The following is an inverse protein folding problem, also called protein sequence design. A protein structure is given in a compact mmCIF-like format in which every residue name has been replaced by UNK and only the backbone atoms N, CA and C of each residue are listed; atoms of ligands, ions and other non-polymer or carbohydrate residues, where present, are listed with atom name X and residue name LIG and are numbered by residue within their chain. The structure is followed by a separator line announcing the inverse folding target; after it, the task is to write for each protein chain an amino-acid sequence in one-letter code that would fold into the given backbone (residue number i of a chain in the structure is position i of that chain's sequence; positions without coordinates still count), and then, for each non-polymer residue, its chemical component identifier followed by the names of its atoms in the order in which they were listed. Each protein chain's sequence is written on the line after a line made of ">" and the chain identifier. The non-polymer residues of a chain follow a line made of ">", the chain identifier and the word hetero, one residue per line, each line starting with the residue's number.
data_IF_113939288286
#
_entry.id   IF_113939288286
#
_cell.length_a   1.000
_cell.length_b   1.000
_cell.length_c   1.000
_cell.angle_alpha   90.00
_cell.angle_beta   90.00
_cell.angle_gamma   90.00
#
_symmetry.space_group_name_H-M   'P 1'
#
loop_
_entity.id
_entity.type
_entity.pdbx_description
1 polymer ?
#
# COMPACT_ATOMS: atom_id res chain seq x y z
N UNK A 1 5.79 -18.50 15.62
CA UNK A 1 3.92 -18.67 16.29
C UNK A 1 3.93 -17.10 16.18
N UNK A 2 2.06 -17.21 15.53
CA UNK A 2 1.68 -15.91 15.11
C UNK A 2 0.68 -15.23 16.05
N UNK A 3 1.58 -13.99 16.84
CA UNK A 3 1.21 -13.05 17.37
C UNK A 3 -0.59 -12.59 17.59
N UNK A 4 -0.97 -13.08 16.74
CA UNK A 4 -3.03 -12.78 16.34
C UNK A 4 -3.27 -14.07 17.27
N UNK A 5 -3.15 -15.14 17.38
CA UNK A 5 -3.49 -16.18 17.91
C UNK A 5 -2.83 -16.31 19.61
N UNK A 6 -1.92 -15.47 20.06
CA UNK A 6 -1.73 -15.30 21.08
C UNK A 6 -1.85 -14.52 21.65
N UNK A 7 -3.32 -13.93 22.05
CA UNK A 7 -3.74 -12.85 22.65
C UNK A 7 -3.43 -12.49 24.07
N UNK A 8 -3.41 -13.42 24.52
CA UNK A 8 -2.42 -13.20 26.46
C UNK A 8 -1.54 -12.33 26.32
N UNK A 9 -0.25 -13.00 25.59
CA UNK A 9 1.31 -12.76 25.54
C UNK A 9 0.97 -10.98 24.65
N UNK A 10 0.30 -10.91 23.81
CA UNK A 10 0.07 -9.62 23.04
C UNK A 10 -0.44 -8.13 23.88
N UNK A 11 -2.16 -8.79 24.69
CA UNK A 11 -1.99 -7.82 25.51
C UNK A 11 -1.07 -7.50 26.90
N UNK A 12 -0.59 -8.04 27.20
CA UNK A 12 0.36 -8.01 28.20
C UNK A 12 1.79 -7.28 28.38
N UNK A 13 2.25 -7.11 26.46
CA UNK A 13 3.06 -6.25 25.55
C UNK A 13 2.61 -5.24 26.09
N UNK A 14 1.34 -4.68 25.84
CA UNK A 14 0.77 -3.78 25.39
C UNK A 14 0.04 -2.64 26.60
N UNK A 15 0.39 -3.32 27.26
CA UNK A 15 0.16 -3.17 28.92
C UNK A 15 1.26 -2.70 29.93
N UNK A 16 2.36 -3.44 29.68
CA UNK A 16 3.29 -2.71 30.02
C UNK A 16 4.06 -1.74 29.41
N UNK A 17 4.01 -1.42 28.09
CA UNK A 17 4.56 -0.50 26.99
C UNK A 17 3.52 0.91 28.04
N UNK A 18 1.97 0.84 28.19
CA UNK A 18 1.57 1.63 28.55
C UNK A 18 1.73 2.23 29.88
N UNK A 19 2.25 1.31 30.75
CA UNK A 19 2.51 1.53 32.07
C UNK A 19 4.19 2.02 32.43
N UNK A 20 4.89 1.79 31.40
CA UNK A 20 6.47 2.18 30.87
C UNK A 20 6.15 3.68 30.34
N UNK A 21 4.87 3.92 29.57
CA UNK A 21 5.37 5.06 28.29
C UNK A 21 4.09 5.72 28.66
N UNK A 22 3.05 6.01 29.61
CA UNK A 22 2.04 6.58 29.82
C UNK A 22 0.59 6.28 28.83
N UNK A 23 1.05 5.39 27.88
CA UNK A 23 0.19 5.56 26.83
C UNK A 23 0.34 4.58 25.82
N UNK A 24 -0.59 3.71 25.06
CA UNK A 24 -0.28 2.62 24.03
C UNK A 24 0.40 2.70 23.09
N UNK A 25 1.28 1.99 23.10
CA UNK A 25 1.78 2.11 21.15
C UNK A 25 0.96 2.32 20.13
N UNK A 26 1.76 2.69 19.48
CA UNK A 26 0.91 3.40 17.84
C UNK A 26 -0.15 1.88 17.50
N UNK A 27 -0.99 1.94 16.73
CA UNK A 27 -1.79 0.41 16.14
C UNK A 27 -1.53 0.29 14.94
N UNK A 28 -1.56 1.40 14.04
CA UNK A 28 -1.34 1.52 12.54
C UNK A 28 -0.33 2.83 12.46
N UNK A 29 0.92 2.07 12.31
CA UNK A 29 2.12 2.76 11.11
C UNK A 29 1.64 2.86 9.96
N UNK A 30 1.81 4.12 9.08
CA UNK A 30 2.46 4.91 8.03
C UNK A 30 3.85 4.55 7.30
N UNK A 31 4.38 4.33 6.64
CA UNK A 31 5.83 4.64 6.15
C UNK A 31 5.57 4.61 4.52
N UNK A 32 6.21 5.82 4.50
CA UNK A 32 6.69 6.41 3.10
C UNK A 32 8.52 6.40 2.78
N UNK A 33 8.34 4.99 2.42
CA UNK A 33 10.32 4.67 1.95
C UNK A 33 10.74 5.72 1.07
N UNK A 34 9.91 6.29 -0.05
CA UNK A 34 10.07 7.11 -1.27
C UNK A 34 8.74 7.69 -1.28
N UNK A 35 9.49 9.12 -2.08
CA UNK A 35 8.45 9.78 -2.72
C UNK A 35 8.58 9.86 -4.22
N UNK A 36 9.40 9.57 -4.97
CA UNK A 36 9.85 8.77 -6.33
C UNK A 36 8.06 8.26 -6.71
N UNK A 37 7.55 7.95 -7.54
CA UNK A 37 6.73 7.61 -8.47
C UNK A 37 6.86 7.87 -10.33
N UNK A 38 6.37 6.92 -11.19
CA UNK A 38 6.29 6.56 -12.22
C UNK A 38 5.57 7.47 -12.50
N UNK A 39 4.60 7.95 -12.33
CA UNK A 39 3.34 8.16 -12.60
C UNK A 39 3.51 9.73 -11.77
N UNK A 40 2.22 10.73 -12.97
CA UNK A 40 2.17 11.73 -12.06
C UNK A 40 0.93 12.44 -12.00
N UNK A 41 0.14 11.66 -11.38
CA UNK A 41 -1.14 11.71 -11.18
C UNK A 41 -1.74 13.23 -10.53
N UNK A 42 -3.21 13.90 -11.19
CA UNK A 42 -3.42 14.98 -10.94
C UNK A 42 -4.55 14.76 -9.69
N UNK A 43 -3.87 15.97 -8.64
CA UNK A 43 -4.43 15.87 -7.11
C UNK A 43 -3.75 15.16 -6.42
N UNK A 44 -2.46 14.48 -6.68
CA UNK A 44 -1.86 13.54 -6.11
C UNK A 44 -1.37 13.94 -4.77
N UNK A 45 -1.74 13.44 -3.32
CA UNK A 45 -1.47 14.11 -1.89
C UNK A 45 -0.08 14.75 -1.74
N UNK A 46 0.85 13.65 -2.13
CA UNK A 46 2.35 13.13 -1.62
C UNK A 46 3.22 14.48 -2.95
N UNK A 47 2.53 14.82 -4.51
CA UNK A 47 3.20 15.68 -5.57
C UNK A 47 4.08 14.84 -5.98
N UNK A 48 3.80 13.48 -5.82
CA UNK A 48 5.32 12.62 -6.46
C UNK A 48 4.85 12.37 -7.85
N UNK A 49 6.20 12.32 -8.01
CA UNK A 49 6.77 12.06 -9.53
C UNK A 49 7.81 11.48 -10.19
N UNK A 50 8.62 10.96 -11.39
CA UNK A 50 9.93 10.66 -11.52
C UNK A 50 10.65 11.69 -10.71
N UNK A 51 10.61 12.63 -10.75
CA UNK A 51 12.26 13.77 -10.57
C UNK A 51 12.28 13.86 -8.90
N UNK A 52 10.92 13.07 -8.31
CA UNK A 52 10.97 13.19 -6.66
C UNK A 52 12.26 13.10 -6.12
N UNK A 53 12.72 13.59 -5.39
CA UNK A 53 14.14 12.80 -4.63
C UNK A 53 13.96 12.34 -2.99
N UNK A 54 13.56 12.39 -2.58
CA UNK A 54 13.64 12.05 -1.19
C UNK A 54 13.22 10.57 -0.84
N UNK A 55 14.20 10.02 -0.44
CA UNK A 55 14.10 8.53 -0.14
C UNK A 55 14.88 8.09 0.99
N UNK A 56 14.29 7.42 1.83
CA UNK A 56 14.78 6.83 3.01
C UNK A 56 15.85 5.62 2.57
N UNK A 57 17.48 6.01 3.54
CA UNK A 57 18.11 4.71 3.30
C UNK A 57 17.67 3.05 3.68
N UNK A 58 18.02 2.38 3.44
CA UNK A 58 17.30 0.62 3.44
C UNK A 58 17.71 0.83 4.99
N UNK A 59 18.90 1.06 5.63
CA UNK A 59 19.34 1.36 7.07
C UNK A 59 17.97 1.72 7.65
N UNK A 60 17.28 3.14 7.43
CA UNK A 60 16.68 3.85 7.97
C UNK A 60 15.06 3.08 7.56
N UNK A 61 14.72 2.26 6.79
CA UNK A 61 13.84 2.02 7.06
C UNK A 61 13.78 0.63 7.39
N UNK A 62 14.65 -0.27 7.65
CA UNK A 62 15.00 -1.20 8.52
C UNK A 62 14.93 -1.09 9.69
N UNK A 63 15.36 -0.05 10.08
CA UNK A 63 15.68 0.31 11.68
C UNK A 63 14.02 0.91 11.86
N UNK A 64 13.63 1.47 11.59
CA UNK A 64 11.80 1.91 11.76
C UNK A 64 10.80 0.74 11.79
N UNK A 65 10.91 -0.37 10.56
CA UNK A 65 10.45 -1.66 10.99
C UNK A 65 10.91 -2.46 12.25
N UNK A 66 12.13 -2.46 12.41
CA UNK A 66 12.63 -3.39 13.49
C UNK A 66 12.03 -2.86 14.97
N UNK A 67 12.22 -1.41 14.95
CA UNK A 67 11.40 -0.55 16.37
C UNK A 67 9.79 -0.60 16.00
N UNK A 68 9.17 -0.68 15.18
CA UNK A 68 7.83 -0.78 15.13
C UNK A 68 7.92 -2.35 15.81
N UNK A 69 8.26 -3.13 15.21
CA UNK A 69 8.10 -5.00 15.87
C UNK A 69 8.70 -4.78 17.05
N UNK A 70 9.68 -4.71 17.67
CA UNK A 70 10.22 -4.70 18.87
C UNK A 70 9.84 -3.86 19.84
N UNK A 71 9.77 -2.89 19.52
CA UNK A 71 9.49 -1.72 20.66
C UNK A 71 7.64 -1.49 20.88
N UNK A 72 7.29 -1.27 19.80
CA UNK A 72 5.28 -1.16 19.53
C UNK A 72 4.75 -2.19 19.44
N UNK A 73 5.37 -3.41 19.37
CA UNK A 73 5.13 -4.23 19.20
C UNK A 73 3.97 -4.48 18.36
N UNK A 74 4.23 -3.78 17.07
CA UNK A 74 3.15 -3.63 16.24
C UNK A 74 3.91 -4.77 15.46
N UNK A 75 2.46 -5.41 14.49
CA UNK A 75 2.48 -6.73 13.21
C UNK A 75 2.37 -6.05 11.79
N UNK A 76 1.72 -4.82 12.07
CA UNK A 76 0.72 -4.78 10.40
C UNK A 76 1.46 -3.05 10.59
N UNK A 77 2.24 -2.73 9.20
CA UNK A 77 3.32 -2.21 8.45
C UNK A 77 1.88 -1.04 7.31
N UNK A 78 1.39 0.11 7.08
CA UNK A 78 1.43 0.27 5.96
C UNK A 78 2.69 0.95 5.54
N UNK A 79 2.78 0.44 4.02
CA UNK A 79 3.69 1.30 2.83
C UNK A 79 2.91 1.89 1.94
N UNK A 80 3.55 3.44 1.89
CA UNK A 80 2.73 4.13 0.66
C UNK A 80 3.95 5.35 0.92
N UNK A 81 3.47 6.27 -0.15
CA UNK A 81 4.78 7.45 -0.33
C UNK A 81 4.58 7.73 -1.68
N UNK A 82 5.14 7.97 -3.05
CA UNK A 82 5.39 8.07 -4.42
C UNK A 82 5.19 6.55 -4.83
N UNK A 83 5.75 5.60 -5.80
CA UNK A 83 5.12 4.50 -5.97
C UNK A 83 6.00 3.11 -4.94
N UNK A 84 5.71 2.51 -4.04
CA UNK A 84 6.54 1.48 -3.30
C UNK A 84 7.47 1.11 -4.05
N UNK A 85 6.99 0.44 -5.17
CA UNK A 85 7.76 -0.81 -6.33
C UNK A 85 8.82 -0.05 -6.76
N UNK A 86 9.11 1.33 -6.52
CA UNK A 86 10.33 2.22 -7.57
C UNK A 86 11.28 2.29 -6.16
N UNK A 87 11.03 1.79 -4.67
CA UNK A 87 11.93 1.84 -3.58
C UNK A 87 13.20 1.06 -4.20
N UNK A 88 13.87 1.76 -4.04
CA UNK A 88 15.39 1.23 -4.25
C UNK A 88 17.02 2.27 -3.70
N UNK A 89 17.70 1.53 -2.35
CA UNK A 89 18.59 2.14 -1.80
C UNK A 89 19.77 1.09 -1.40
N UNK A 90 20.87 1.46 -1.09
CA UNK A 90 21.63 0.57 -1.23
C UNK A 90 21.82 -1.02 -1.79
N UNK A 91 20.99 -1.03 -2.98
CA UNK A 91 21.17 -2.12 -3.73
C UNK A 91 20.03 -3.41 -3.65
N UNK A 92 19.11 -2.81 -2.41
CA UNK A 92 17.85 -3.25 -2.33
C UNK A 92 16.81 -2.65 -2.28
N UNK A 93 15.58 -3.44 -2.18
CA UNK A 93 14.21 -2.95 -2.43
C UNK A 93 12.95 -3.30 -1.15
N UNK A 94 12.04 -2.83 -1.32
CA UNK A 94 11.39 -3.06 -0.05
C UNK A 94 10.93 -4.64 0.07
N UNK A 95 11.44 -5.62 -1.16
CA UNK A 95 11.16 -7.05 -1.40
C UNK A 95 12.14 -7.98 -0.29
N UNK A 96 12.87 -7.25 0.04
CA UNK A 96 14.32 -7.31 0.73
C UNK A 96 13.82 -7.27 2.15
N UNK A 97 12.85 -5.81 2.52
CA UNK A 97 12.10 -6.22 3.84
C UNK A 97 11.09 -6.62 4.18
N UNK A 98 10.55 -7.49 3.42
CA UNK A 98 9.09 -8.40 3.48
C UNK A 98 9.50 -9.42 4.01
N UNK A 99 10.46 -9.84 2.94
CA UNK A 99 11.30 -11.16 3.04
C UNK A 99 11.95 -11.30 4.36
N UNK A 100 12.82 -10.24 4.64
CA UNK A 100 13.32 -10.04 6.17
C UNK A 100 12.50 -9.92 7.58
N UNK A 101 11.38 -9.62 7.26
CA UNK A 101 10.82 -9.44 8.05
C UNK A 101 8.96 -10.13 8.35
N UNK A 102 9.26 -11.10 8.05
CA UNK A 102 7.99 -12.44 7.43
C UNK A 102 7.10 -12.66 8.72
N UNK A 103 7.47 -12.26 9.84
CA UNK A 103 6.18 -12.37 10.61
C UNK A 103 5.42 -11.16 10.97
N UNK A 104 5.18 -10.45 10.44
CA UNK A 104 5.00 -8.89 9.88
C UNK A 104 3.95 -8.63 8.64
N UNK A 105 2.99 -8.00 8.88
CA UNK A 105 2.71 -8.17 7.51
C UNK A 105 1.96 -6.79 6.69
N UNK A 106 2.32 -6.63 5.75
CA UNK A 106 2.44 -5.70 5.07
C UNK A 106 1.19 -4.72 4.20
N UNK A 107 0.42 -4.13 4.32
CA UNK A 107 -0.63 -3.15 3.29
C UNK A 107 0.31 -2.27 2.60
N UNK A 108 0.67 -2.37 1.19
CA UNK A 108 1.54 -1.77 0.30
C UNK A 108 -0.24 -0.87 -0.57
N UNK A 109 0.19 0.54 -0.47
CA UNK A 109 -0.84 0.85 -1.54
C UNK A 109 0.30 1.69 -2.69
N UNK A 110 -0.05 0.82 -3.95
CA UNK A 110 0.70 0.85 -5.19
C UNK A 110 -0.66 1.11 -6.07
N UNK A 111 0.06 2.00 -7.00
CA UNK A 111 -0.39 2.34 -8.69
C UNK A 111 -0.36 0.98 -9.93
N UNK A 112 -0.14 -0.34 -9.28
CA UNK A 112 0.14 -1.40 -9.75
C UNK A 112 0.57 -1.59 -10.74
N UNK A 113 1.35 -0.79 -11.48
CA UNK A 113 1.93 -0.69 -12.99
C UNK A 113 3.25 -1.16 -12.90
N UNK A 114 4.04 -1.34 -12.20
CA UNK A 114 4.98 -2.39 -11.58
C UNK A 114 5.00 -3.39 -11.58
N UNK A 115 4.01 -4.32 -11.01
CA UNK A 115 3.85 -5.60 -10.58
C UNK A 115 3.69 -6.71 -12.16
N UNK A 116 5.01 -7.14 -12.18
CA UNK A 116 5.42 -7.85 -13.32
C UNK A 116 4.95 -9.42 -12.60
N UNK A 117 5.45 -10.36 -13.33
CA UNK A 117 4.53 -11.72 -12.29
C UNK A 117 6.09 -12.14 -11.93
N UNK A 118 7.11 -11.72 -12.09
CA UNK A 118 8.22 -12.11 -10.95
C UNK A 118 8.26 -11.35 -9.90
N UNK A 119 7.39 -10.03 -9.75
CA UNK A 119 6.84 -9.39 -8.26
C UNK A 119 5.98 -9.90 -7.74
N UNK A 120 5.14 -10.52 -8.52
CA UNK A 120 4.06 -11.25 -8.06
C UNK A 120 4.22 -12.61 -7.41
N UNK A 121 5.09 -13.03 -7.97
CA UNK A 121 5.67 -14.28 -7.32
C UNK A 121 6.34 -14.62 -6.40
N UNK A 122 6.83 -13.09 -6.45
CA UNK A 122 8.13 -12.93 -4.94
C UNK A 122 6.97 -12.30 -3.99
N UNK A 123 5.92 -11.69 -3.98
CA UNK A 123 5.03 -11.28 -3.01
C UNK A 123 4.41 -12.64 -2.50
N UNK A 124 4.21 -13.61 -3.26
CA UNK A 124 3.50 -15.07 -2.80
C UNK A 124 4.28 -15.91 -1.98
N UNK A 125 5.35 -15.78 -2.29
CA UNK A 125 6.35 -16.54 -1.44
C UNK A 125 6.20 -15.77 -0.30
N UNK A 126 6.65 -14.89 -0.37
CA UNK A 126 6.96 -13.88 1.11
C UNK A 126 5.78 -14.22 2.01
N UNK A 127 4.10 -14.09 1.15
CA UNK A 127 2.94 -14.38 2.07
C UNK A 127 2.57 -13.72 2.82
N UNK A 128 3.34 -12.65 3.37
CA UNK A 128 2.83 -11.64 4.02
C UNK A 128 2.80 -9.92 3.69
N UNK A 129 2.21 -9.80 2.74
CA UNK A 129 2.27 -8.47 1.44
C UNK A 129 0.67 -9.33 1.19
N UNK A 130 0.57 -7.61 1.15
CA UNK A 130 -1.17 -7.20 0.69
C UNK A 130 -1.32 -6.06 -0.45
N UNK A 131 -1.06 -5.90 -2.08
CA UNK A 131 -0.79 -4.83 -2.83
C UNK A 131 -2.63 -4.17 -2.51
N UNK A 132 -2.74 -2.70 -2.40
CA UNK A 132 -4.08 -2.07 -2.55
C UNK A 132 -3.65 -1.24 -3.68
N UNK A 133 -4.33 -2.01 -5.17
CA UNK A 133 -3.88 -1.39 -6.25
C UNK A 133 -4.88 0.07 -6.48
N UNK A 134 -4.25 1.11 -6.94
CA UNK A 134 -5.05 1.99 -6.43
C UNK A 134 -5.81 2.76 -7.95
N UNK A 135 -6.96 2.53 -7.67
CA UNK A 135 -8.29 2.67 -9.00
C UNK A 135 -9.26 3.76 -8.92
N UNK A 136 -9.67 4.66 -10.10
CA UNK A 136 -10.79 5.96 -9.35
C UNK A 136 -11.83 5.35 -9.85
N UNK A 137 -12.46 4.34 -10.52
CA UNK A 137 -13.16 3.92 -11.62
C UNK A 137 -13.64 3.20 -11.89
N UNK A 138 -13.30 3.09 -13.35
CA UNK A 138 -12.87 2.38 -14.51
C UNK A 138 -12.53 2.72 -15.21
N UNK A 139 -12.17 2.32 -16.64
CA UNK A 139 -10.67 2.57 -17.51
C UNK A 139 -10.61 4.71 -18.02
N UNK A 140 -11.68 5.03 -18.19
CA UNK A 140 -11.83 6.82 -18.47
C UNK A 140 -11.41 7.11 -17.22
N UNK A 141 -12.06 7.05 -16.16
CA UNK A 141 -11.53 7.89 -14.65
C UNK A 141 -10.37 7.50 -14.04
N UNK A 142 -10.03 6.15 -14.09
CA UNK A 142 -8.18 6.00 -14.09
C UNK A 142 -7.44 6.67 -15.08
N UNK A 143 -7.70 6.46 -16.10
CA UNK A 143 -6.78 7.27 -17.29
C UNK A 143 -6.95 8.53 -17.13
N UNK A 144 -8.43 9.29 -16.89
CA UNK A 144 -7.93 10.60 -16.54
C UNK A 144 -7.29 10.83 -15.62
N UNK A 145 -7.27 10.51 -14.38
CA UNK A 145 -6.36 10.68 -13.49
C UNK A 145 -5.12 10.62 -12.83
N UNK A 146 -4.54 8.98 -13.51
CA UNK A 146 -3.49 8.98 -13.34
C UNK A 146 -2.23 8.51 -14.66
N UNK A 147 -3.37 8.94 -15.54
CA UNK A 147 -2.50 9.34 -17.02
C UNK A 147 -3.08 7.75 -18.04
N UNK A 148 -3.34 8.22 -19.68
CA UNK A 148 -3.50 7.40 -20.36
C UNK A 148 -2.63 5.90 -20.49
N UNK A 149 -3.68 4.53 -20.41
CA UNK A 149 -3.14 3.28 -20.68
C UNK A 149 -2.75 2.39 -19.14
N UNK A 150 -2.58 3.86 -17.77
CA UNK A 150 -2.78 3.40 -16.75
C UNK A 150 -3.54 1.75 -16.13
N UNK A 151 -4.59 2.23 -16.14
CA UNK A 151 -6.19 0.94 -16.56
C UNK A 151 -5.40 -0.66 -16.78
N UNK A 152 -5.02 -0.11 -18.02
CA UNK A 152 -4.46 -1.55 -18.78
C UNK A 152 -3.56 -1.91 -18.09
N UNK A 153 -2.46 -1.38 -17.72
CA UNK A 153 -1.86 -1.75 -16.46
C UNK A 153 -2.19 -2.46 -15.19
N UNK A 154 -2.96 -1.69 -14.71
CA UNK A 154 -3.68 -2.13 -13.52
C UNK A 154 -4.45 -3.73 -13.61
N UNK A 155 -4.88 -3.66 -14.65
CA UNK A 155 -5.65 -5.43 -15.27
C UNK A 155 -4.48 -6.13 -15.29
N UNK A 156 -3.35 -5.79 -16.21
CA UNK A 156 -2.05 -7.04 -15.74
C UNK A 156 -1.72 -6.96 -14.74
N UNK A 157 -1.54 -6.13 -13.61
CA UNK A 157 -1.07 -6.40 -12.03
C UNK A 157 -1.81 -7.23 -11.61
N UNK A 158 -3.41 -7.01 -11.79
CA UNK A 158 -4.96 -7.79 -10.89
C UNK A 158 -4.33 -9.16 -11.75
N UNK A 159 -4.04 -9.66 -13.00
CA UNK A 159 -3.91 -10.75 -13.29
C UNK A 159 -2.69 -10.98 -12.94
N UNK A 160 -1.34 -10.59 -12.93
CA UNK A 160 -0.40 -11.65 -12.75
C UNK A 160 -0.63 -11.47 -10.79
N UNK A 161 -1.07 -11.00 -9.96
CA UNK A 161 -1.33 -11.18 -8.84
C UNK A 161 -1.99 -12.00 -8.25
N UNK A 162 -3.32 -12.53 -9.14
CA UNK A 162 -4.38 -13.65 -8.64
C UNK A 162 -3.71 -15.16 -9.28
N UNK A 163 -2.99 -14.86 -10.43
CA UNK A 163 -2.29 -15.71 -10.71
C UNK A 163 -1.12 -16.37 -10.09
N UNK A 164 -0.43 -15.99 -9.33
CA UNK A 164 0.64 -15.73 -7.97
C UNK A 164 -0.01 -16.30 -6.96
N UNK A 165 -1.49 -15.79 -6.59
CA UNK A 165 -2.57 -16.88 -5.52
C UNK A 165 -2.32 -15.41 -4.35
N UNK A 166 -1.68 -14.27 -4.48
CA UNK A 166 -1.44 -12.93 -3.82
C UNK A 166 -3.00 -12.28 -3.78
N UNK A 167 -3.39 -12.08 -2.12
CA UNK A 167 -4.60 -11.74 -2.00
C UNK A 167 -4.73 -9.97 -2.40
N UNK A 168 -5.21 -9.54 -3.13
CA UNK A 168 -5.40 -8.02 -4.17
C UNK A 168 -6.62 -7.10 -2.98
N UNK A 169 -6.09 -6.08 -2.94
CA UNK A 169 -7.35 -5.03 -2.41
C UNK A 169 -6.99 -3.70 -3.56
N UNK A 170 -8.37 -2.88 -3.33
CA UNK A 170 -8.26 -1.91 -4.38
C UNK A 170 -7.88 -0.55 -3.44
N UNK A 171 -7.89 0.48 -3.59
CA UNK A 171 -7.66 1.76 -3.20
C UNK A 171 -7.82 3.08 -3.60
N UNK A 172 -9.25 4.03 -3.29
CA UNK A 172 -10.02 4.63 -4.30
C UNK A 172 -10.19 6.13 -3.87
N UNK A 173 -10.05 6.58 -4.63
CA UNK A 173 -10.31 8.63 -3.69
C UNK A 173 -11.60 9.29 -4.02
N UNK A 174 -11.77 8.93 -3.63
CA UNK A 174 -13.89 9.65 -4.00
C UNK A 174 -13.17 11.39 -3.86
N UNK A 175 -14.05 11.69 -5.59
CA UNK A 175 -14.17 13.09 -5.69
C UNK A 175 -15.63 12.99 -6.22
N UNK A 176 -16.05 14.62 -6.55
CA UNK A 176 -17.08 14.59 -7.58
C UNK A 176 -16.73 14.18 -8.78
N UNK A 177 -16.12 13.47 -9.42
CA UNK A 177 -16.49 13.31 -10.95
C UNK A 177 -16.49 11.40 -10.74
N UNK A 178 -16.39 10.79 -9.73
CA UNK A 178 -16.16 9.46 -9.82
C UNK A 178 -17.58 8.72 -8.57
N UNK A 179 -18.10 9.86 -7.64
CA UNK A 179 -19.19 9.50 -6.51
C UNK A 179 -20.09 8.82 -7.39
N UNK A 180 -20.56 9.10 -8.12
CA UNK A 180 -21.83 8.29 -8.83
C UNK A 180 -21.61 6.63 -9.54
N UNK A 181 -20.21 6.62 -9.54
CA UNK A 181 -19.41 5.31 -9.70
C UNK A 181 -19.45 4.32 -8.82
N UNK A 182 -18.73 5.18 -7.77
CA UNK A 182 -18.61 4.37 -6.56
C UNK A 182 -19.90 4.36 -5.40
N UNK A 183 -20.86 4.63 -6.03
CA UNK A 183 -21.87 4.28 -5.52
C UNK A 183 -23.11 3.52 -6.37
N UNK A 184 -22.50 2.84 -7.20
CA UNK A 184 -23.16 2.30 -8.17
C UNK A 184 -22.54 -0.11 -7.94
N UNK A 185 -23.54 0.09 -8.12
CA UNK A 185 -22.97 -1.63 -7.90
C UNK A 185 -22.22 -2.24 -8.97
N UNK A 186 -22.15 -1.59 -10.13
CA UNK A 186 -21.48 -2.38 -11.45
C UNK A 186 -19.73 -2.03 -10.67
N UNK A 187 -19.65 -1.37 -9.93
CA UNK A 187 -18.26 -0.64 -9.98
C UNK A 187 -17.98 -1.69 -8.61
N UNK A 188 -18.69 -2.01 -7.48
CA UNK A 188 -18.28 -2.92 -6.86
C UNK A 188 -18.11 -4.70 -7.50
N UNK A 189 -18.64 -5.04 -8.37
CA UNK A 189 -19.29 -6.26 -9.05
C UNK A 189 -17.99 -6.70 -10.04
N UNK A 190 -17.49 -5.64 -10.74
CA UNK A 190 -16.09 -5.57 -11.82
C UNK A 190 -15.09 -5.93 -10.60
N UNK A 191 -14.70 -5.28 -9.76
CA UNK A 191 -13.82 -5.35 -9.45
C UNK A 191 -13.23 -6.40 -7.78
N UNK A 192 -14.77 -6.51 -7.76
CA UNK A 192 -14.56 -7.94 -6.52
C UNK A 192 -14.92 -9.04 -7.39
N UNK A 193 -15.63 -9.31 -7.85
CA UNK A 193 -16.57 -10.83 -8.33
C UNK A 193 -15.82 -10.62 -9.80
N UNK A 194 -15.51 -10.14 -10.81
CA UNK A 194 -14.72 -10.43 -12.09
C UNK A 194 -13.46 -10.13 -11.50
N UNK A 195 -12.71 -9.44 -10.96
CA UNK A 195 -11.19 -9.00 -11.12
C UNK A 195 -10.83 -9.54 -9.90
N UNK A 196 -11.71 -9.94 -8.71
CA UNK A 196 -11.29 -10.82 -7.51
C UNK A 196 -10.80 -9.97 -6.10
N UNK A 197 -10.73 -8.37 -6.28
CA UNK A 197 -10.35 -8.00 -4.93
C UNK A 197 -10.79 -8.22 -3.80
N UNK A 198 -10.49 -8.52 -2.51
CA UNK A 198 -10.80 -8.73 -1.47
C UNK A 198 -11.32 -7.73 -0.71
N UNK A 199 -11.26 -6.83 -0.42
CA UNK A 199 -11.30 -5.34 0.27
C UNK A 199 -10.99 -4.07 -0.37
N UNK A 200 -11.59 -2.73 -0.03
CA UNK A 200 -11.15 -1.62 -0.20
C UNK A 200 -11.18 -0.42 0.93
N UNK A 201 -10.04 0.12 0.46
CA UNK A 201 -9.96 1.55 1.08
C UNK A 201 -10.43 2.62 0.30
N UNK A 202 -11.46 3.48 0.61
CA UNK A 202 -11.93 4.75 0.41
C UNK A 202 -11.19 5.70 1.08
N UNK A 203 -10.54 6.89 0.66
CA UNK A 203 -10.52 8.01 0.87
C UNK A 203 -10.99 9.48 -0.07
N UNK A 204 -11.44 10.09 0.79
CA UNK A 204 -11.93 11.22 0.24
C UNK A 204 -10.04 12.14 0.20
N UNK A 205 -10.87 12.89 -1.11
CA UNK A 205 -9.65 13.80 -1.83
C UNK A 205 -9.56 14.79 -0.48
N UNK A 206 -8.44 14.99 -0.26
CA UNK A 206 -7.54 16.14 1.05
C UNK A 206 -7.25 17.08 -0.09
N UNK A 207 -7.32 18.66 -0.02
CA UNK A 207 -6.98 19.30 -0.24
C UNK A 207 -4.92 19.60 -0.27
N UNK A 208 -4.44 18.75 -0.65
CA UNK A 208 -2.63 18.71 0.06
C UNK A 208 -2.10 18.34 -1.18
N UNK A 209 -0.51 18.54 -1.80
CA UNK A 209 -0.34 18.74 -2.68
C UNK A 209 -0.26 19.37 -3.88
N UNK A 210 -0.49 18.17 -5.08
CA UNK A 210 -0.85 18.95 -6.22
C UNK A 210 -2.72 18.84 -6.20
N UNK A 211 -3.48 18.39 -5.10
CA UNK A 211 -4.71 18.80 -5.46
C UNK A 211 -5.18 20.07 -4.79
N UNK A 212 -4.43 21.18 -4.43
CA UNK A 212 -4.40 22.11 -3.98
C UNK A 212 -4.68 23.28 -5.46
N UNK A 213 -4.69 22.40 -6.27
CA UNK A 213 -4.55 22.90 -7.92
C UNK A 213 -5.72 22.82 -8.80
N UNK A 214 -6.47 21.62 -8.20
CA UNK A 214 -7.51 20.89 -9.20
C UNK A 214 -8.77 21.13 -8.56
#
# INVERSE_FOLDING_TARGET
>A
ENSFLNGQTYSEKLEQFKQQHGEYPPNFIVLSPTQKCNLNCTGCYASSNAHTKPTLSYDMVDRIIHDARNKFHSRFITISGGEPFMYKSQGKTLMDIFEKYNDMFFLVYTNGTLITPEIAERLSRAGNITPAISVEGFEKETDERRGNGTHQKILQAFENLRNAGVPIGISVTATSKNEDILMGDEFYDYYFNELGATYMWEFQLMPMGRSNQA
#
